data_IF_106886230611
#
_entry.id   IF_106886230611
#
_cell.length_a   1.000
_cell.length_b   1.000
_cell.length_c   1.000
_cell.angle_alpha   90.00
_cell.angle_beta   90.00
_cell.angle_gamma   90.00
#
_symmetry.space_group_name_H-M   'P 1'
#
loop_
_entity.id
_entity.type
_entity.pdbx_description
1 polymer ?
#
# COMPACT_ATOMS: atom_id res chain seq x y z
N UNK A 1 -11.45 13.08 4.32
CA UNK A 1 -11.85 14.10 5.04
C UNK A 1 -10.28 15.73 4.73
N UNK A 2 -9.40 15.11 4.62
CA UNK A 2 -8.24 15.62 4.38
C UNK A 2 -8.23 16.47 2.62
N UNK A 3 -8.06 15.20 2.53
CA UNK A 3 -8.19 15.58 0.86
C UNK A 3 -8.90 16.35 -0.04
N UNK A 4 -10.38 16.52 0.44
CA UNK A 4 -11.31 17.02 0.06
C UNK A 4 -11.33 18.65 0.30
N UNK A 5 -11.04 18.75 1.63
CA UNK A 5 -10.50 19.80 2.29
C UNK A 5 -9.15 20.97 1.35
N UNK A 6 -8.21 20.23 0.59
CA UNK A 6 -6.96 20.45 0.28
C UNK A 6 -7.47 20.53 -1.24
N UNK A 7 -8.61 20.07 -1.86
CA UNK A 7 -8.80 20.38 -3.34
C UNK A 7 -7.91 19.32 -3.86
N UNK A 8 -7.78 18.68 -3.37
CA UNK A 8 -6.61 17.31 -4.39
C UNK A 8 -7.84 16.26 -4.53
N UNK A 9 -8.40 16.34 -5.28
CA UNK A 9 -9.31 14.91 -5.88
C UNK A 9 -8.59 14.33 -6.51
N UNK A 10 -6.94 14.79 -6.97
CA UNK A 10 -6.16 13.81 -7.58
C UNK A 10 -5.46 12.27 -6.79
N UNK A 11 -5.66 12.35 -5.21
CA UNK A 11 -5.37 11.60 -4.61
C UNK A 11 -6.50 10.91 -3.67
N UNK A 12 -7.68 11.34 -4.43
CA UNK A 12 -8.99 10.69 -4.12
C UNK A 12 -9.23 9.28 -5.00
N UNK A 13 -8.24 8.82 -5.17
CA UNK A 13 -8.65 7.57 -5.97
C UNK A 13 -9.30 6.15 -5.46
N UNK A 14 -9.79 6.06 -6.27
CA UNK A 14 -10.60 4.68 -6.06
C UNK A 14 -10.13 3.59 -5.22
N UNK A 15 -8.63 3.05 -5.04
CA UNK A 15 -7.74 2.68 -3.93
C UNK A 15 -7.81 3.29 -2.90
N UNK A 16 -7.50 4.29 -2.70
CA UNK A 16 -7.64 5.43 -1.13
C UNK A 16 -8.87 5.10 -0.57
N UNK A 17 -10.18 5.69 -1.12
CA UNK A 17 -11.80 5.42 -0.57
C UNK A 17 -11.55 3.58 -0.44
N UNK A 18 -11.46 3.03 -1.14
CA UNK A 18 -11.77 1.26 -0.88
C UNK A 18 -11.14 0.94 0.49
N UNK A 19 -10.21 1.28 0.67
CA UNK A 19 -9.17 1.11 1.45
C UNK A 19 -9.63 1.58 2.90
N UNK A 20 -9.83 3.08 3.07
CA UNK A 20 -10.19 3.78 4.22
C UNK A 20 -11.28 3.20 4.52
N UNK A 21 -12.08 2.51 3.89
CA UNK A 21 -13.68 2.09 3.83
C UNK A 21 -13.91 0.74 4.43
N UNK A 22 -12.96 -0.08 3.83
CA UNK A 22 -12.72 -1.39 4.48
C UNK A 22 -11.79 -1.80 5.16
N UNK A 23 -10.84 -1.27 5.37
CA UNK A 23 -10.27 -1.45 6.45
C UNK A 23 -10.82 -1.36 8.52
N UNK A 24 -11.53 0.03 8.38
CA UNK A 24 -12.38 -0.20 9.90
C UNK A 24 -13.57 -1.41 9.69
N UNK A 25 -14.20 -2.03 8.72
CA UNK A 25 -14.50 -2.71 8.79
C UNK A 25 -13.79 -3.98 9.14
N UNK A 26 -13.06 -4.32 8.42
CA UNK A 26 -11.97 -5.55 8.76
C UNK A 26 -11.72 -5.43 10.28
N UNK A 27 -11.29 -4.34 10.38
CA UNK A 27 -10.67 -4.01 12.02
C UNK A 27 -11.58 -4.79 13.03
N UNK A 28 -12.83 -4.05 12.63
CA UNK A 28 -14.25 -4.38 13.94
C UNK A 28 -14.16 -5.79 13.97
N UNK A 29 -14.57 -6.79 12.58
CA UNK A 29 -14.93 -8.55 12.70
C UNK A 29 -13.13 -8.61 13.55
N UNK A 30 -12.06 -8.20 12.76
CA UNK A 30 -11.05 -9.34 13.56
C UNK A 30 -11.06 -8.48 15.05
N UNK A 31 -10.95 -7.73 15.72
CA UNK A 31 -11.36 -7.56 16.99
C UNK A 31 -12.79 -8.07 18.02
N UNK A 32 -13.40 -8.43 16.93
CA UNK A 32 -14.77 -9.19 17.39
C UNK A 32 -14.18 -10.69 17.63
N UNK A 33 -13.82 -10.93 16.53
CA UNK A 33 -13.21 -12.97 16.29
C UNK A 33 -12.58 -13.25 16.85
N UNK A 34 -11.44 -12.49 16.64
CA UNK A 34 -9.92 -12.98 17.57
C UNK A 34 -9.63 -11.66 17.93
N UNK A 35 -9.26 -11.06 19.60
CA UNK A 35 -8.52 -10.33 19.23
C UNK A 35 -7.21 -10.80 19.60
N UNK A 36 -6.42 -10.14 19.51
CA UNK A 36 -4.65 -11.02 20.01
C UNK A 36 -3.61 -11.98 18.82
N UNK A 37 -2.76 -12.55 19.80
CA UNK A 37 -2.30 -13.07 19.16
C UNK A 37 -1.87 -12.87 17.80
N UNK A 38 -1.70 -13.91 16.53
CA UNK A 38 -1.17 -14.24 15.50
C UNK A 38 -1.97 -13.20 14.73
N UNK A 39 -3.37 -12.75 15.03
CA UNK A 39 -4.27 -11.79 14.67
C UNK A 39 -3.68 -10.20 14.45
N UNK A 40 -2.56 -9.95 15.66
CA UNK A 40 -2.08 -8.72 16.09
C UNK A 40 -1.07 -8.35 14.47
N UNK A 41 -0.58 -9.30 14.57
CA UNK A 41 0.84 -9.13 13.45
C UNK A 41 0.44 -7.69 12.58
N UNK A 42 -0.86 -8.02 11.45
CA UNK A 42 -1.40 -6.90 10.58
C UNK A 42 -0.91 -5.88 11.17
N UNK A 43 -1.67 -5.45 12.15
CA UNK A 43 -1.89 -3.87 12.69
C UNK A 43 -0.85 -3.32 13.07
N UNK A 44 0.32 -4.36 13.81
CA UNK A 44 1.43 -3.92 14.09
C UNK A 44 2.41 -3.61 13.22
N UNK A 45 2.45 -4.46 12.15
CA UNK A 45 3.38 -4.10 11.08
C UNK A 45 3.05 -2.54 10.13
N UNK A 46 1.67 -2.56 10.19
CA UNK A 46 1.18 -1.41 9.55
C UNK A 46 0.88 -0.21 10.23
N UNK A 47 1.24 0.02 11.49
CA UNK A 47 1.26 0.48 12.34
C UNK A 47 2.77 1.38 12.19
N UNK A 48 3.51 0.67 11.82
CA UNK A 48 5.15 0.83 11.72
C UNK A 48 5.65 1.24 10.61
N UNK A 49 4.71 1.01 9.37
CA UNK A 49 4.66 1.68 7.86
C UNK A 49 3.72 2.58 8.00
N UNK A 50 2.78 3.14 8.60
CA UNK A 50 2.15 4.17 9.01
C UNK A 50 2.63 5.63 9.19
N UNK A 51 3.75 5.25 10.52
CA UNK A 51 4.28 6.23 11.09
C UNK A 51 5.45 6.97 9.71
N UNK A 52 6.17 6.17 9.27
CA UNK A 52 6.92 6.46 7.90
C UNK A 52 5.73 7.62 6.87
N UNK A 53 4.56 7.00 6.55
CA UNK A 53 3.62 7.06 5.77
C UNK A 53 3.13 8.86 6.20
N UNK A 54 2.72 8.94 7.66
CA UNK A 54 2.56 10.15 7.65
C UNK A 54 3.27 11.27 8.16
N UNK A 55 4.57 10.55 8.44
CA UNK A 55 5.92 11.76 8.53
C UNK A 55 6.05 12.04 7.41
N UNK A 56 6.01 11.32 6.00
CA UNK A 56 5.88 12.14 4.43
C UNK A 56 5.07 13.02 4.70
N UNK A 57 4.03 12.50 4.88
CA UNK A 57 2.98 13.82 4.14
C UNK A 57 2.74 14.83 5.36
N UNK A 58 2.99 14.73 6.84
CA UNK A 58 3.72 15.64 7.93
C UNK A 58 4.28 17.06 6.77
N UNK A 59 5.64 16.01 6.23
CA UNK A 59 6.62 17.05 5.97
C UNK A 59 6.35 17.53 4.36
N UNK A 60 5.11 16.76 3.74
CA UNK A 60 4.99 17.15 2.59
C UNK A 60 3.94 18.59 2.79
N UNK A 61 3.46 18.46 4.11
CA UNK A 61 2.29 19.86 4.10
C UNK A 61 3.15 21.35 4.73
N UNK A 62 4.62 21.02 5.31
CA UNK A 62 5.39 22.23 5.46
C UNK A 62 5.82 22.75 4.18
N UNK A 63 5.49 22.95 3.06
CA UNK A 63 5.03 23.91 2.29
C UNK A 63 6.02 23.09 0.86
N UNK A 64 6.59 24.16 0.04
CA UNK A 64 7.47 23.76 -1.41
C UNK A 64 8.61 23.79 -0.90
N UNK A 65 9.04 24.27 0.17
CA UNK A 65 10.60 24.02 0.54
C UNK A 65 10.87 22.82 1.15
N UNK A 66 10.27 22.54 1.72
CA UNK A 66 10.37 20.80 2.45
C UNK A 66 10.10 19.71 1.26
N UNK A 67 9.16 20.16 0.25
CA UNK A 67 8.96 19.66 -0.61
C UNK A 67 10.11 18.87 -1.62
N UNK A 68 10.62 20.09 -1.85
CA UNK A 68 12.12 19.28 -2.85
C UNK A 68 13.32 17.89 -2.61
N UNK A 69 13.11 17.80 -0.68
CA UNK A 69 13.80 16.73 -0.28
C UNK A 69 12.76 15.58 -0.06
N UNK A 70 11.25 15.32 -0.94
CA UNK A 70 10.30 14.36 -0.97
C UNK A 70 10.66 13.77 -2.11
N UNK A 71 11.96 13.08 -2.49
CA UNK A 71 12.22 12.22 -4.34
C UNK A 71 12.23 11.08 -3.16
N UNK A 72 11.94 10.59 -1.92
CA UNK A 72 11.82 9.37 -1.21
C UNK A 72 10.45 8.95 -1.80
N UNK A 73 9.22 9.36 -2.10
CA UNK A 73 8.02 8.92 -2.36
C UNK A 73 7.69 7.20 -2.87
N UNK A 74 8.95 7.08 -3.67
CA UNK A 74 8.68 5.71 -4.32
C UNK A 74 9.37 4.35 -3.12
N UNK A 75 10.00 4.81 -2.37
CA UNK A 75 10.17 3.81 -1.23
C UNK A 75 9.32 3.89 -0.32
N UNK A 76 8.74 4.83 -0.18
CA UNK A 76 7.42 4.41 0.63
C UNK A 76 6.33 3.61 0.01
N UNK A 77 6.14 3.80 -1.05
CA UNK A 77 5.39 3.08 -1.72
C UNK A 77 6.02 1.54 -1.82
N UNK A 78 7.60 1.11 -2.15
CA UNK A 78 7.91 0.17 -2.03
C UNK A 78 7.19 -0.58 -0.42
N UNK A 79 7.68 0.25 0.45
CA UNK A 79 7.74 -0.28 1.60
C UNK A 79 5.88 -0.62 2.29
N UNK A 80 5.41 0.05 1.38
CA UNK A 80 4.27 -0.26 1.63
C UNK A 80 3.73 -1.48 0.91
N UNK A 81 4.41 -2.17 -0.23
CA UNK A 81 3.89 -3.28 -0.77
C UNK A 81 4.50 -4.51 0.00
N UNK A 82 5.76 -3.98 0.27
CA UNK A 82 6.54 -4.89 1.25
C UNK A 82 5.83 -5.30 2.55
N UNK A 83 5.01 -4.92 2.93
CA UNK A 83 3.99 -4.80 4.00
C UNK A 83 3.26 -6.18 4.03
N UNK A 84 2.59 -5.91 2.68
CA UNK A 84 1.73 -6.69 2.43
C UNK A 84 2.25 -8.20 2.25
N UNK A 85 3.56 -8.03 1.29
CA UNK A 85 4.11 -9.49 1.02
C UNK A 85 4.46 -10.10 2.07
N UNK A 86 5.01 -9.33 3.20
CA UNK A 86 5.80 -9.92 4.66
C UNK A 86 4.32 -10.54 5.49
N UNK A 87 3.34 -9.64 5.71
CA UNK A 87 1.81 -9.94 6.48
C UNK A 87 1.26 -11.17 5.73
N UNK A 88 1.47 -11.36 4.21
CA UNK A 88 0.97 -12.48 3.17
C UNK A 88 1.62 -13.55 4.01
N UNK A 89 3.28 -13.70 3.92
CA UNK A 89 4.20 -14.86 4.30
C UNK A 89 3.87 -15.50 5.33
N UNK A 90 4.07 -14.25 6.53
CA UNK A 90 3.54 -14.58 7.90
C UNK A 90 2.64 -15.75 8.13
N UNK A 91 1.03 -15.13 7.46
CA UNK A 91 0.09 -16.15 7.40
C UNK A 91 0.15 -17.61 6.91
N UNK A 92 1.14 -17.42 5.78
CA UNK A 92 1.21 -18.67 4.68
C UNK A 92 1.84 -19.72 5.83
N UNK A 93 2.81 -19.17 6.12
CA UNK A 93 4.06 -19.66 7.24
C UNK A 93 3.44 -20.46 8.52
N UNK A 94 2.19 -19.66 8.93
CA UNK A 94 1.55 -19.54 9.89
C UNK A 94 0.27 -21.17 9.36
N UNK A 95 0.41 -21.22 8.35
CA UNK A 95 -0.94 -22.04 7.72
C UNK A 95 -0.25 -23.27 8.14
N UNK A 96 1.21 -23.35 6.98
CA UNK A 96 1.92 -24.82 6.58
C UNK A 96 2.07 -24.96 7.86
N UNK A 97 3.08 -24.26 8.82
CA UNK A 97 4.01 -24.84 10.22
C UNK A 97 2.90 -24.84 11.54
N UNK A 98 1.56 -24.52 11.37
CA UNK A 98 0.59 -24.29 12.79
C UNK A 98 0.98 -26.33 13.40
N UNK A 99 1.52 -26.29 14.54
CA UNK A 99 1.39 -27.57 15.38
C UNK A 99 0.36 -27.76 15.39
N UNK A 100 -0.54 -28.98 15.54
CA UNK A 100 -1.63 -29.69 15.82
C UNK A 100 -2.61 -28.84 16.77
N UNK A 101 -1.81 -28.59 18.04
CA UNK A 101 -1.75 -27.63 18.86
C UNK A 101 -3.00 -25.80 19.05
N UNK A 102 -2.17 -25.76 17.65
CA UNK A 102 -2.95 -24.16 17.71
C UNK A 102 -3.89 -24.28 16.79
N UNK A 103 -4.94 -24.39 16.91
CA UNK A 103 -6.66 -24.04 16.36
C UNK A 103 -6.47 -22.53 15.57
N UNK A 104 -6.05 -22.39 14.50
CA UNK A 104 -6.22 -21.20 13.68
C UNK A 104 -7.86 -21.17 12.69
N UNK A 105 -8.05 -20.26 13.15
CA UNK A 105 -9.74 -19.74 12.80
C UNK A 105 -9.29 -19.31 11.05
N UNK A 106 -9.89 -20.33 10.27
CA UNK A 106 -10.16 -19.96 8.74
C UNK A 106 -10.50 -18.66 8.46
N UNK A 107 -11.87 -18.61 9.54
CA UNK A 107 -12.32 -16.65 9.34
C UNK A 107 -11.04 -15.68 9.44
N UNK A 108 -10.00 -15.55 10.35
CA UNK A 108 -9.07 -14.86 10.79
C UNK A 108 -8.42 -14.68 9.47
N UNK A 109 -7.78 -16.03 9.34
CA UNK A 109 -6.78 -15.85 7.80
C UNK A 109 -7.54 -15.40 6.46
N UNK A 110 -8.87 -15.64 6.20
CA UNK A 110 -9.47 -15.14 4.83
C UNK A 110 -9.40 -13.24 5.41
N UNK A 111 -9.83 -13.19 6.66
CA UNK A 111 -9.61 -11.53 6.40
C UNK A 111 -8.56 -10.72 7.07
N UNK A 112 -7.29 -11.29 6.75
CA UNK A 112 -6.28 -10.88 7.18
C UNK A 112 -4.98 -11.07 5.24
N UNK A 113 -5.56 -12.86 5.46
CA UNK A 113 -4.70 -12.56 4.09
C UNK A 113 -5.26 -11.90 2.83
N UNK A 114 -6.67 -11.99 2.42
CA UNK A 114 -7.85 -11.75 1.56
C UNK A 114 -7.38 -9.91 1.05
N UNK A 115 -7.83 -9.33 2.24
CA UNK A 115 -7.76 -7.66 2.19
C UNK A 115 -5.93 -7.39 1.61
N UNK A 116 -4.70 -7.82 2.12
CA UNK A 116 -3.93 -8.05 1.80
C UNK A 116 -3.35 -8.28 0.33
N UNK A 117 -3.78 -9.72 0.00
CA UNK A 117 -3.72 -9.30 -1.80
C UNK A 117 -4.49 -8.19 -2.93
N UNK A 118 -5.73 -8.48 -2.47
CA UNK A 118 -6.49 -7.16 -2.81
C UNK A 118 -5.79 -5.85 -2.86
N UNK A 119 -5.68 -5.42 -1.73
CA UNK A 119 -4.69 -4.57 -1.20
C UNK A 119 -3.07 -4.10 -2.16
N UNK A 120 -2.43 -5.07 -2.25
CA UNK A 120 -0.79 -5.59 -2.88
C UNK A 120 -1.31 -5.44 -4.08
N UNK A 121 -2.26 -6.21 -4.95
CA UNK A 121 -2.54 -6.10 -6.09
C UNK A 121 -3.08 -4.40 -7.00
N UNK A 122 -4.11 -3.39 -5.89
CA UNK A 122 -4.60 -2.40 -6.19
C UNK A 122 -3.08 -1.50 -6.24
N UNK A 123 -2.08 -1.47 -4.98
CA UNK A 123 -0.84 -0.40 -5.00
C UNK A 123 0.26 -1.15 -5.79
N UNK A 124 0.43 -2.42 -6.55
CA UNK A 124 1.52 -3.04 -7.74
C UNK A 124 0.92 -2.16 -8.98
N UNK A 125 -0.45 -1.86 -9.13
CA UNK A 125 -0.93 -1.11 -10.28
C UNK A 125 -0.71 0.15 -10.01
N UNK A 126 -1.06 0.68 -8.88
CA UNK A 126 -0.85 1.90 -8.30
C UNK A 126 1.26 2.27 -9.36
N UNK A 127 1.45 1.90 -8.47
CA UNK A 127 3.65 2.06 -8.45
C UNK A 127 3.40 1.54 -10.02
N UNK A 128 3.29 0.99 -10.93
CA UNK A 128 3.54 0.41 -12.15
C UNK A 128 3.14 1.75 -13.01
N UNK A 129 1.51 2.01 -12.46
CA UNK A 129 0.80 3.58 -13.50
C UNK A 129 2.18 4.59 -13.21
N UNK A 130 2.55 4.74 -11.76
CA UNK A 130 3.17 5.68 -11.22
C UNK A 130 4.76 5.96 -12.13
N UNK A 131 5.11 4.71 -11.56
CA UNK A 131 7.12 5.14 -11.52
C UNK A 131 7.22 3.71 -13.21
N UNK A 132 6.87 3.43 -13.43
CA UNK A 132 7.30 2.26 -15.03
C UNK A 132 6.70 3.01 -15.65
N UNK A 133 5.38 3.46 -16.31
CA UNK A 133 5.05 3.64 -17.27
C UNK A 133 6.06 4.63 -18.16
N UNK A 134 6.39 4.32 -19.07
CA UNK A 134 7.21 5.55 -19.93
C UNK A 134 6.36 6.96 -20.11
N UNK A 135 6.79 7.90 -19.58
CA UNK A 135 6.13 9.17 -19.35
C UNK A 135 5.88 9.42 -21.37
N UNK A 136 4.93 9.76 -21.54
CA UNK A 136 4.41 10.27 -23.23
C UNK A 136 5.42 10.93 -24.14
N UNK A 137 6.41 11.68 -23.05
CA UNK A 137 7.29 12.56 -23.84
C UNK A 137 8.37 11.44 -23.77
N UNK A 138 8.23 10.55 -22.94
CA UNK A 138 9.74 9.18 -23.62
C UNK A 138 9.56 8.90 -24.50
N UNK A 139 8.38 8.46 -24.87
CA UNK A 139 7.53 8.01 -26.30
C UNK A 139 8.14 8.39 -27.41
N UNK A 140 7.56 9.90 -26.90
CA UNK A 140 7.64 10.78 -27.99
C UNK A 140 9.14 11.26 -28.43
N UNK A 141 9.89 11.44 -27.55
CA UNK A 141 11.51 11.51 -27.77
C UNK A 141 11.94 10.51 -28.14
N UNK A 142 12.07 9.01 -28.07
CA UNK A 142 12.07 8.15 -28.57
C UNK A 142 11.28 7.83 -30.07
N UNK A 143 10.73 8.15 -30.53
CA UNK A 143 10.41 8.09 -31.68
C UNK A 143 11.02 9.18 -32.65
N UNK A 144 11.17 10.46 -31.74
CA UNK A 144 11.45 11.45 -32.48
C UNK A 144 13.11 11.40 -32.87
N UNK A 145 13.88 10.93 -32.07
CA UNK A 145 15.32 10.03 -32.15
C UNK A 145 15.52 9.10 -33.41
N UNK A 146 14.72 8.05 -33.61
CA UNK A 146 14.35 7.17 -34.84
C UNK A 146 14.47 7.87 -35.72
N UNK A 147 12.91 8.65 -35.93
CA UNK A 147 13.10 9.26 -36.98
C UNK A 147 14.32 10.43 -37.57
N UNK A 148 14.58 10.77 -36.74
CA UNK A 148 16.68 11.60 -37.11
C UNK A 148 17.36 10.44 -37.27
N UNK A 149 17.12 9.43 -36.88
CA UNK A 149 18.91 8.44 -37.37
C UNK A 149 18.46 7.90 -39.25
N UNK A 150 17.02 7.95 -39.67
CA UNK A 150 16.36 7.62 -40.82
C UNK A 150 16.78 8.46 -42.24
N UNK A 151 17.23 9.93 -41.99
CA UNK A 151 17.75 11.05 -42.61
C UNK A 151 18.82 11.34 -42.24
#
# INVERSE_FOLDING_TARGET
>A
VIFVLRKKDSQIIFLHVFHHTTVPVIAWLGVSYGPGGYNSFYPMVNSFVHVWMYLYYGLASLGPESQKYLGWKKYLTSLQLAQFAVVSLYFVHLCLFSQKSCSISPLLVVLNVGPSVIYFGLFMHFYLNSYKQPSILSKYRSSKSILKKEK
#
